data_IF_956106857102
#
_entry.id   IF_956106857102
#
_cell.length_a   1.000
_cell.length_b   1.000
_cell.length_c   1.000
_cell.angle_alpha   90.00
_cell.angle_beta   90.00
_cell.angle_gamma   90.00
#
_symmetry.space_group_name_H-M   'P 1'
#
loop_
_entity.id
_entity.type
_entity.pdbx_description
1 polymer ?
#
# COMPACT_ATOMS: atom_id res chain seq x y z
N UNK A 1 27.85 -6.07 22.90
CA UNK A 1 27.16 -5.86 21.52
C UNK A 1 25.54 -6.46 21.83
N UNK A 2 24.60 -4.96 22.27
CA UNK A 2 23.74 -4.49 21.12
C UNK A 2 22.48 -5.43 20.69
N UNK A 3 21.29 -5.34 21.10
CA UNK A 3 20.52 -6.37 20.47
C UNK A 3 19.83 -6.61 19.36
N UNK A 4 19.49 -7.65 18.72
CA UNK A 4 19.61 -7.83 17.40
C UNK A 4 18.30 -6.60 16.70
N UNK A 5 18.31 -6.46 15.55
CA UNK A 5 17.22 -4.86 15.05
C UNK A 5 16.35 -6.02 15.03
N UNK A 6 15.29 -5.08 15.70
CA UNK A 6 14.03 -5.26 15.63
C UNK A 6 13.30 -4.61 14.70
N UNK A 7 12.52 -5.33 13.51
CA UNK A 7 11.36 -4.53 12.81
C UNK A 7 10.24 -3.94 13.40
N UNK A 8 9.82 -2.91 12.73
CA UNK A 8 9.07 -1.94 13.06
C UNK A 8 7.74 -1.97 12.70
N UNK A 9 7.13 -2.22 13.37
CA UNK A 9 5.52 -2.63 13.73
C UNK A 9 4.74 -1.51 13.01
N UNK A 10 4.38 -2.03 11.76
CA UNK A 10 3.46 -1.13 10.69
C UNK A 10 2.13 -1.09 10.86
N UNK A 11 1.31 -0.05 11.04
CA UNK A 11 0.48 0.33 10.89
C UNK A 11 -0.34 0.44 9.56
N UNK A 12 -0.53 -0.06 8.58
CA UNK A 12 -1.41 0.63 7.80
C UNK A 12 -2.42 0.84 7.31
N UNK A 13 -3.03 1.66 6.58
CA UNK A 13 -4.25 2.56 6.77
C UNK A 13 -4.56 3.07 5.28
N UNK A 14 -5.84 3.09 5.42
CA UNK A 14 -6.54 3.73 4.01
C UNK A 14 -7.10 4.61 4.11
N UNK A 15 -7.24 5.50 2.79
CA UNK A 15 -7.01 6.80 2.29
C UNK A 15 -7.52 8.17 3.87
N UNK A 16 -8.94 7.20 4.13
CA UNK A 16 -9.69 8.16 5.53
C UNK A 16 -8.87 7.88 6.64
N UNK A 17 -7.37 7.27 6.86
CA UNK A 17 -6.97 7.00 8.00
C UNK A 17 -7.48 5.49 8.88
N UNK A 18 -8.18 5.33 8.26
CA UNK A 18 -8.88 3.62 9.04
C UNK A 18 -7.79 2.52 9.08
N UNK A 19 -7.38 1.50 9.88
CA UNK A 19 -6.59 0.79 9.97
C UNK A 19 -7.01 0.06 9.40
N UNK A 20 -6.11 -0.93 8.15
CA UNK A 20 -6.44 -1.96 7.40
C UNK A 20 -5.51 -3.24 8.12
N UNK A 21 -4.62 -2.85 8.32
CA UNK A 21 -3.21 -4.36 8.86
C UNK A 21 -2.48 -3.56 9.37
N UNK A 22 -2.18 -4.58 10.63
CA UNK A 22 -0.60 -4.53 11.22
C UNK A 22 0.13 -5.22 10.94
N UNK A 23 1.26 -4.94 10.73
CA UNK A 23 2.33 -6.21 10.14
C UNK A 23 3.68 -5.70 10.52
N UNK A 24 4.58 -6.58 11.24
CA UNK A 24 5.71 -6.68 11.14
C UNK A 24 6.53 -7.02 9.86
N UNK A 25 5.81 -7.30 8.93
CA UNK A 25 6.36 -8.53 7.96
C UNK A 25 5.52 -7.81 6.80
N UNK A 26 6.20 -6.78 6.02
CA UNK A 26 5.26 -5.76 5.13
C UNK A 26 5.64 -7.08 3.42
N UNK A 27 6.73 -7.86 3.34
CA UNK A 27 6.43 -8.51 2.36
C UNK A 27 5.28 -9.66 1.87
N UNK A 28 5.39 -10.46 3.16
CA UNK A 28 4.41 -11.19 3.49
C UNK A 28 3.07 -10.49 3.19
N UNK A 29 2.48 -9.36 3.81
CA UNK A 29 1.35 -8.54 3.45
C UNK A 29 0.85 -8.03 2.21
N UNK A 30 2.13 -8.02 1.55
CA UNK A 30 2.04 -7.87 0.29
C UNK A 30 1.64 -9.18 -0.73
N UNK A 31 2.22 -10.01 -0.58
CA UNK A 31 2.25 -11.51 -1.62
C UNK A 31 0.69 -11.91 -0.73
N UNK A 32 0.02 -11.86 0.42
CA UNK A 32 -0.92 -12.45 1.22
C UNK A 32 -2.41 -11.81 0.69
N UNK A 33 -2.47 -11.23 1.99
CA UNK A 33 -3.71 -10.71 2.30
C UNK A 33 -3.72 -9.22 1.48
N UNK A 34 -2.80 -8.64 0.99
CA UNK A 34 -3.29 -7.12 -0.09
C UNK A 34 -4.15 -7.56 -1.03
N UNK A 35 -3.98 -8.95 -1.82
CA UNK A 35 -4.91 -8.80 -2.44
C UNK A 35 -6.73 -9.01 -2.48
N UNK A 36 -7.03 -9.79 -0.81
CA UNK A 36 -8.02 -8.92 0.08
C UNK A 36 -8.50 -7.75 0.28
N UNK A 37 -7.38 -7.10 0.60
CA UNK A 37 -7.51 -5.63 0.80
C UNK A 37 -7.54 -4.73 -0.65
N UNK A 38 -6.77 -4.84 -1.68
CA UNK A 38 -6.85 -4.05 -2.68
C UNK A 38 -8.50 -4.49 -3.37
N UNK A 39 -9.46 -5.64 -3.50
CA UNK A 39 -10.42 -5.74 -3.49
C UNK A 39 -11.43 -5.10 -2.79
N UNK A 40 -11.11 -5.07 -1.54
CA UNK A 40 -12.11 -4.38 -0.93
C UNK A 40 -12.00 -2.50 -0.82
N UNK A 41 -10.71 -2.33 -0.52
CA UNK A 41 -10.24 -0.82 -0.89
C UNK A 41 -10.82 -0.16 -2.54
N UNK A 42 -10.68 -1.08 -3.58
CA UNK A 42 -11.09 -1.33 -4.98
C UNK A 42 -12.74 -0.43 -5.16
N UNK A 43 -13.46 -1.20 -4.43
CA UNK A 43 -14.55 -0.75 -3.97
C UNK A 43 -15.50 0.70 -3.00
N UNK A 44 -14.68 0.56 -1.77
CA UNK A 44 -14.81 1.58 -1.35
C UNK A 44 -14.07 2.89 -1.82
N UNK A 45 -12.92 3.32 -2.17
CA UNK A 45 -12.03 4.24 -3.06
C UNK A 45 -11.85 4.23 -4.28
N UNK A 46 -12.97 3.89 -5.56
CA UNK A 46 -12.23 3.60 -6.86
C UNK A 46 -11.39 4.82 -7.18
N UNK A 47 -11.38 5.85 -6.91
CA UNK A 47 -10.42 7.08 -7.60
C UNK A 47 -8.98 6.88 -7.09
N UNK A 48 -8.63 5.75 -5.98
CA UNK A 48 -6.96 5.60 -5.32
C UNK A 48 -6.39 4.38 -6.23
N UNK A 49 -5.53 4.42 -6.45
CA UNK A 49 -4.64 3.72 -6.94
C UNK A 49 -4.25 2.03 -6.14
N UNK A 50 -4.50 0.96 -6.42
CA UNK A 50 -4.71 -0.32 -6.14
C UNK A 50 -3.99 -1.18 -6.96
N UNK A 51 -2.59 -0.86 -7.19
CA UNK A 51 -1.42 -1.43 -7.79
C UNK A 51 -1.89 -3.57 -7.32
N UNK A 52 -1.92 -4.66 -8.32
CA UNK A 52 -1.79 -5.47 -8.13
C UNK A 52 0.12 -5.86 -8.03
N UNK A 53 0.54 -5.58 -8.04
CA UNK A 53 1.96 -5.48 -7.26
C UNK A 53 3.34 -4.17 -6.70
N UNK A 54 2.40 -4.18 -5.46
CA UNK A 54 2.38 -3.01 -4.53
C UNK A 54 3.58 -2.34 -4.49
N UNK A 55 4.62 -3.58 -4.26
CA UNK A 55 6.12 -3.07 -4.13
C UNK A 55 6.95 -2.71 -5.40
N UNK A 56 6.22 -2.48 -6.52
CA UNK A 56 7.24 -2.48 -7.65
C UNK A 56 6.39 -0.79 -8.31
N UNK A 57 5.58 -0.70 -7.66
CA UNK A 57 4.48 0.64 -8.03
C UNK A 57 5.37 1.98 -7.87
N UNK A 58 5.50 3.16 -8.31
CA UNK A 58 6.08 4.12 -8.06
C UNK A 58 5.41 5.40 -6.66
N UNK A 59 5.80 5.70 -6.05
CA UNK A 59 5.26 6.19 -5.02
C UNK A 59 4.73 7.69 -5.30
N UNK A 60 3.39 8.29 -5.27
CA UNK A 60 2.91 9.36 -5.71
C UNK A 60 1.66 9.74 -4.78
N UNK A 61 1.89 11.14 -4.61
CA UNK A 61 0.61 11.80 -3.57
C UNK A 61 -0.48 12.07 -4.92
N UNK A 62 -0.07 12.07 -6.59
CA UNK A 62 -1.15 12.16 -7.47
C UNK A 62 -2.02 11.56 -7.33
N UNK A 63 -3.76 12.12 -7.74
CA UNK A 63 -4.76 11.49 -8.36
C UNK A 63 -3.88 10.47 -9.97
N UNK A 64 -4.83 9.00 -9.45
CA UNK A 64 -3.82 8.27 -10.79
C UNK A 64 -3.77 8.90 -12.32
N UNK A 65 -4.64 9.52 -12.65
CA UNK A 65 -4.97 10.18 -13.78
C UNK A 65 -4.16 11.55 -13.92
N UNK A 66 -3.27 11.68 -13.13
CA UNK A 66 -2.86 12.90 -12.78
C UNK A 66 -1.23 12.01 -13.67
N UNK A 67 -0.89 11.08 -11.96
CA UNK A 67 0.02 10.19 -12.29
C UNK A 67 0.36 9.64 -13.19
N UNK A 68 -0.46 9.25 -14.39
CA UNK A 68 -0.36 8.39 -15.41
C UNK A 68 -0.09 9.27 -16.55
N UNK A 69 -0.84 10.84 -16.21
CA UNK A 69 -0.26 11.72 -17.35
C UNK A 69 1.53 11.93 -17.39
N UNK A 70 2.11 12.26 -16.03
CA UNK A 70 3.15 12.13 -15.89
C UNK A 70 4.06 11.22 -16.09
N UNK A 71 3.61 10.10 -16.03
CA UNK A 71 4.78 9.02 -17.14
C UNK A 71 4.63 9.26 -18.38
N UNK A 72 4.41 10.00 -19.09
CA UNK A 72 3.95 10.31 -20.71
C UNK A 72 4.75 11.46 -21.20
N UNK A 73 5.25 12.37 -20.09
CA UNK A 73 6.22 13.08 -20.54
C UNK A 73 7.71 12.68 -20.38
#
# INVERSE_FOLDING_TARGET
>A
FGQPPQPLLLKLTSPAGRSIQTTRDLPGFWRGSWKDVQREMKGRYPKHRWPDEPWAEDPSLKTRNAFEASKRT
#
